data_IF_613059829432
#
_entry.id   IF_613059829432
#
_cell.length_a   1.000
_cell.length_b   1.000
_cell.length_c   1.000
_cell.angle_alpha   90.00
_cell.angle_beta   90.00
_cell.angle_gamma   90.00
#
_symmetry.space_group_name_H-M   'P 1'
#
loop_
_entity.id
_entity.type
_entity.pdbx_description
1 polymer ?
#
# COMPACT_ATOMS: atom_id res chain seq x y z
N UNK A 1 15.90 13.19 -3.58
CA UNK A 1 14.65 13.23 -2.92
C UNK A 1 13.75 13.78 -3.74
N UNK A 2 13.11 14.64 -3.90
CA UNK A 2 12.69 15.45 -5.47
C UNK A 2 12.85 14.91 -6.83
N UNK A 3 13.79 14.53 -7.66
CA UNK A 3 14.42 13.70 -8.13
C UNK A 3 13.56 12.06 -8.31
N UNK A 4 14.18 11.70 -7.20
CA UNK A 4 13.08 10.29 -6.87
C UNK A 4 11.91 9.77 -6.86
N UNK A 5 11.40 10.93 -6.11
CA UNK A 5 9.93 10.91 -6.26
C UNK A 5 9.33 11.31 -7.65
N UNK A 6 9.97 11.79 -8.77
CA UNK A 6 9.77 12.18 -10.09
C UNK A 6 10.16 10.74 -10.96
N UNK A 7 11.45 10.20 -10.40
CA UNK A 7 11.80 8.96 -11.69
C UNK A 7 10.87 7.47 -11.35
N UNK A 8 11.11 7.18 -9.91
CA UNK A 8 10.78 5.55 -9.14
C UNK A 8 9.23 5.72 -8.52
N UNK A 9 9.02 6.61 -7.53
CA UNK A 9 7.95 7.01 -6.52
C UNK A 9 6.82 6.98 -7.08
N UNK A 10 7.11 7.96 -8.29
CA UNK A 10 5.79 8.42 -9.24
C UNK A 10 5.16 7.78 -10.35
N UNK A 11 5.39 6.25 -10.09
CA UNK A 11 5.02 4.95 -11.15
C UNK A 11 3.71 4.88 -10.14
N UNK A 12 3.73 4.93 -8.99
CA UNK A 12 2.07 4.12 -7.63
C UNK A 12 2.13 5.51 -7.02
N UNK A 13 2.91 6.73 -6.88
CA UNK A 13 2.27 7.57 -5.64
C UNK A 13 2.38 8.95 -6.37
N UNK A 14 2.05 9.51 -6.28
CA UNK A 14 2.18 11.32 -6.50
C UNK A 14 2.17 12.22 -5.35
N UNK A 15 3.12 13.09 -5.45
CA UNK A 15 2.99 14.03 -4.05
C UNK A 15 3.14 15.79 -4.61
N UNK A 16 2.92 16.26 -4.63
CA UNK A 16 2.61 17.51 -4.62
C UNK A 16 3.88 18.45 -3.97
N UNK A 17 4.59 19.18 -4.65
CA UNK A 17 5.63 20.55 -3.87
C UNK A 17 4.78 20.81 -2.51
N UNK A 18 3.54 21.19 -3.00
CA UNK A 18 2.36 21.98 -1.60
C UNK A 18 2.24 20.80 -0.30
N UNK A 19 2.41 19.22 -0.71
CA UNK A 19 2.45 18.74 0.57
C UNK A 19 3.59 18.12 1.24
N UNK A 20 4.71 18.17 0.54
CA UNK A 20 5.76 17.78 0.57
C UNK A 20 6.51 18.52 1.97
N UNK A 21 6.37 20.06 1.57
CA UNK A 21 7.01 21.02 2.17
C UNK A 21 6.30 21.00 3.88
N UNK A 22 5.26 21.31 3.87
CA UNK A 22 4.44 21.22 5.10
C UNK A 22 4.77 19.72 6.14
N UNK A 23 4.99 18.39 5.42
CA UNK A 23 4.88 17.46 5.89
C UNK A 23 6.26 17.47 6.58
N UNK A 24 7.27 17.72 6.51
CA UNK A 24 8.85 17.75 6.48
C UNK A 24 8.67 18.68 7.56
N UNK A 25 8.45 20.12 7.67
CA UNK A 25 8.41 21.11 9.03
C UNK A 25 7.74 20.16 9.72
N UNK A 26 6.06 19.37 10.20
CA UNK A 26 5.19 18.78 10.92
C UNK A 26 6.62 17.83 11.24
N UNK A 27 6.95 16.62 10.58
CA UNK A 27 8.29 15.60 11.18
C UNK A 27 9.16 16.04 11.50
N UNK A 28 10.03 17.34 11.46
CA UNK A 28 10.82 18.09 12.37
C UNK A 28 10.24 18.57 13.45
N UNK A 29 9.27 18.91 13.56
CA UNK A 29 8.67 19.82 14.57
C UNK A 29 8.12 18.61 15.95
N UNK A 30 8.00 17.13 15.61
CA UNK A 30 7.52 15.68 15.92
C UNK A 30 9.19 15.33 16.07
N UNK A 31 9.77 15.68 15.65
CA UNK A 31 11.68 15.43 16.36
C UNK A 31 11.88 13.72 15.34
N UNK A 32 10.82 13.82 14.04
CA UNK A 32 11.18 12.01 13.33
C UNK A 32 12.51 12.29 12.80
N UNK A 33 12.44 13.72 12.22
CA UNK A 33 13.85 13.86 11.11
C UNK A 33 14.68 14.94 11.67
N UNK A 34 15.58 15.44 11.12
CA UNK A 34 16.63 16.27 11.68
C UNK A 34 17.09 16.99 10.55
N UNK A 35 17.73 17.95 10.85
CA UNK A 35 18.45 18.32 9.58
C UNK A 35 20.03 18.08 9.74
N UNK A 36 20.56 17.52 8.93
CA UNK A 36 22.07 16.85 8.79
C UNK A 36 23.02 17.64 8.60
N UNK A 37 24.08 18.29 9.55
CA UNK A 37 25.06 19.64 9.41
C UNK A 37 25.82 18.79 8.71
N UNK A 38 26.07 19.70 8.13
CA UNK A 38 27.45 19.37 6.97
C UNK A 38 27.25 19.84 5.30
N UNK A 39 25.75 20.31 5.17
CA UNK A 39 25.67 20.08 3.90
C UNK A 39 26.58 21.66 3.05
N UNK A 40 27.50 21.49 2.18
CA UNK A 40 28.45 22.40 1.87
C UNK A 40 28.08 23.28 0.94
N UNK A 41 26.76 22.81 0.48
CA UNK A 41 25.70 24.02 -0.13
C UNK A 41 24.74 24.44 0.22
N UNK A 42 24.34 26.00 0.59
CA UNK A 42 23.48 26.85 0.95
C UNK A 42 22.42 26.49 0.58
N UNK A 43 22.08 26.22 -0.67
CA UNK A 43 20.84 25.46 -1.17
C UNK A 43 19.99 24.22 -1.04
N UNK A 44 20.89 23.21 -0.15
CA UNK A 44 20.52 21.91 -0.38
C UNK A 44 20.02 21.92 1.07
N UNK A 45 18.64 21.48 1.63
CA UNK A 45 18.85 21.04 3.20
C UNK A 45 18.59 19.67 2.98
N UNK A 46 19.35 19.03 3.70
CA UNK A 46 19.67 17.33 3.71
C UNK A 46 18.63 17.05 5.24
N UNK A 47 18.07 16.28 4.92
CA UNK A 47 17.61 15.51 6.17
C UNK A 47 18.12 14.12 6.66
N UNK A 48 17.98 13.43 8.04
CA UNK A 48 18.32 12.80 8.45
C UNK A 48 16.79 11.86 9.34
N UNK A 49 16.68 10.63 9.57
CA UNK A 49 15.55 9.94 9.87
C UNK A 49 16.63 9.62 12.01
N UNK A 50 15.74 10.35 12.63
CA UNK A 50 15.79 9.90 13.85
C UNK A 50 15.33 8.63 14.89
N UNK A 51 15.79 8.88 15.91
CA UNK A 51 15.19 7.00 16.27
C UNK A 51 13.85 7.14 16.59
N UNK A 52 12.92 8.11 17.15
CA UNK A 52 11.97 8.62 16.79
C UNK A 52 11.10 8.30 15.82
N UNK A 53 11.80 8.74 14.55
CA UNK A 53 11.41 8.50 13.44
C UNK A 53 11.30 7.04 12.54
N UNK A 54 12.44 6.22 12.56
CA UNK A 54 12.83 5.21 12.81
C UNK A 54 11.27 3.99 13.68
N UNK A 55 11.12 4.28 15.00
CA UNK A 55 10.06 3.55 15.61
C UNK A 55 8.72 3.94 15.34
N UNK A 56 8.45 4.91 15.13
CA UNK A 56 7.46 5.51 14.31
C UNK A 56 7.01 4.69 12.57
N UNK A 57 8.05 4.49 12.05
CA UNK A 57 8.18 3.78 10.62
C UNK A 57 7.96 2.41 10.71
N UNK A 58 8.41 1.77 11.88
CA UNK A 58 8.65 0.64 11.92
C UNK A 58 7.01 0.03 12.41
N UNK A 59 6.43 1.06 13.31
CA UNK A 59 4.88 0.83 14.19
C UNK A 59 4.11 0.99 12.48
N UNK A 60 4.43 1.73 11.34
CA UNK A 60 3.74 2.02 10.04
C UNK A 60 3.44 0.68 9.32
N UNK A 61 4.95 -0.15 9.44
CA UNK A 61 4.93 -1.46 8.54
C UNK A 61 4.43 -2.69 9.28
N UNK A 62 3.74 -2.36 10.59
CA UNK A 62 3.36 -3.45 11.55
C UNK A 62 1.39 -3.22 11.11
N UNK A 63 1.05 -1.78 10.67
CA UNK A 63 -0.34 -1.62 10.78
C UNK A 63 -1.18 -2.46 9.53
N UNK A 64 -2.31 -2.71 9.82
CA UNK A 64 -2.73 -3.58 8.77
C UNK A 64 -2.88 -2.82 7.84
N UNK A 65 -2.72 -4.07 6.35
CA UNK A 65 -3.29 -3.23 4.86
C UNK A 65 -4.40 -3.32 4.73
N UNK A 66 -4.61 -2.32 4.09
CA UNK A 66 -6.32 -1.77 3.85
C UNK A 66 -6.26 -2.23 2.28
N UNK A 67 -6.75 -2.73 1.75
CA UNK A 67 -6.89 -3.17 0.39
C UNK A 67 -7.73 -2.39 -0.58
N UNK A 68 -7.86 -0.97 0.38
CA UNK A 68 -8.82 0.33 -0.47
C UNK A 68 -7.30 0.87 -0.94
N UNK A 69 -6.27 0.91 -0.47
CA UNK A 69 -5.10 1.28 -0.80
C UNK A 69 -3.94 0.75 -1.03
N UNK A 70 -3.83 0.23 -2.43
CA UNK A 70 -3.12 -0.42 -2.75
C UNK A 70 -1.82 0.05 -3.14
N UNK A 71 -1.72 1.41 -3.15
CA UNK A 71 -0.69 2.84 -3.29
C UNK A 71 0.09 2.68 -1.95
N UNK A 72 -0.33 2.23 -0.95
CA UNK A 72 -0.02 2.11 0.28
C UNK A 72 1.61 1.12 0.94
N UNK A 73 0.38 -0.12 0.15
CA UNK A 73 1.73 -1.38 0.20
C UNK A 73 2.43 -1.30 -0.91
N UNK A 74 2.38 -0.79 -2.04
CA UNK A 74 3.71 -1.09 -2.87
C UNK A 74 4.43 0.27 -2.03
N UNK A 75 4.28 1.33 -1.18
CA UNK A 75 5.26 2.27 -0.65
C UNK A 75 5.94 1.51 0.54
N UNK A 76 5.22 0.56 1.22
CA UNK A 76 5.86 -0.15 2.11
C UNK A 76 6.65 -0.90 1.70
N UNK A 77 6.74 -1.61 0.45
CA UNK A 77 7.66 -2.53 -0.45
C UNK A 77 8.40 -1.49 -0.74
N UNK A 78 8.59 -0.68 -1.37
CA UNK A 78 9.46 0.29 -1.93
C UNK A 78 10.56 0.40 -0.71
N UNK A 79 9.67 0.98 0.32
CA UNK A 79 11.06 1.22 1.11
C UNK A 79 11.93 0.18 2.47
N UNK A 80 11.66 -1.05 1.65
CA UNK A 80 12.44 -2.03 2.27
C UNK A 80 13.33 -2.57 1.23
N UNK A 81 14.50 -1.79 1.94
CA UNK A 81 15.61 -2.43 0.87
C UNK A 81 16.49 -3.36 0.96
N UNK A 82 16.31 -4.36 1.66
CA UNK A 82 16.91 -5.62 2.12
C UNK A 82 15.80 -6.75 1.74
N UNK A 83 16.29 -7.30 0.40
CA UNK A 83 15.74 -8.35 0.11
C UNK A 83 15.19 -10.05 0.74
N UNK A 84 16.12 -10.16 2.30
CA UNK A 84 16.20 -10.33 3.29
C UNK A 84 15.05 -10.58 4.82
N UNK A 85 14.67 -9.09 4.51
CA UNK A 85 13.85 -8.42 5.65
C UNK A 85 12.45 -9.46 6.11
N UNK A 86 12.44 -9.74 6.95
CA UNK A 86 11.35 -10.55 7.70
C UNK A 86 9.70 -9.53 7.39
N UNK A 87 10.05 -8.01 6.97
CA UNK A 87 9.26 -7.35 6.85
C UNK A 87 7.98 -7.87 5.58
N UNK A 88 8.82 -8.20 4.50
CA UNK A 88 8.48 -8.70 3.25
C UNK A 88 7.54 -9.84 3.20
N UNK A 89 7.92 -11.02 4.23
CA UNK A 89 6.90 -11.93 4.20
C UNK A 89 5.66 -12.04 4.94
N UNK A 90 5.84 -10.78 6.14
CA UNK A 90 4.97 -10.31 6.99
C UNK A 90 3.94 -9.31 6.14
N UNK A 91 4.35 -8.66 5.42
CA UNK A 91 3.13 -8.06 4.51
C UNK A 91 2.61 -8.54 3.42
N UNK A 92 3.49 -10.07 2.90
CA UNK A 92 2.72 -10.30 1.28
C UNK A 92 2.01 -11.50 2.27
N UNK A 93 2.34 -11.78 3.41
CA UNK A 93 1.05 -13.29 4.18
C UNK A 93 0.48 -12.27 4.77
N UNK A 94 0.10 -10.98 5.15
CA UNK A 94 -0.97 -10.30 5.40
C UNK A 94 -1.62 -9.88 4.28
N UNK A 95 -0.80 -9.69 3.13
CA UNK A 95 -1.96 -9.19 1.80
C UNK A 95 -2.80 -10.53 1.27
N UNK A 96 -2.17 -11.94 1.34
CA UNK A 96 -2.34 -12.88 1.11
C UNK A 96 -3.63 -13.08 1.69
N UNK A 97 -3.19 -13.40 3.07
CA UNK A 97 -4.80 -13.42 4.06
C UNK A 97 -5.83 -12.59 3.85
N UNK A 98 -5.84 -10.94 3.16
CA UNK A 98 -7.19 -10.35 3.15
C UNK A 98 -7.67 -10.53 1.44
N UNK A 99 -6.65 -11.11 0.97
CA UNK A 99 -7.63 -11.05 -0.26
C UNK A 99 -7.88 -12.54 -0.29
N UNK A 100 -7.81 -13.84 0.36
CA UNK A 100 -8.30 -15.18 0.14
C UNK A 100 -9.61 -14.43 0.78
N UNK A 101 -10.05 -13.92 2.18
CA UNK A 101 -10.38 -13.48 2.81
C UNK A 101 -11.89 -12.89 2.05
N UNK A 102 -11.34 -12.17 0.78
CA UNK A 102 -12.50 -11.15 0.14
C UNK A 102 -12.90 -12.48 -1.12
N UNK A 103 -12.31 -13.12 -1.68
CA UNK A 103 -12.53 -14.15 -2.35
C UNK A 103 -13.34 -14.93 -2.13
N UNK A 104 -13.41 -15.56 -0.81
CA UNK A 104 -14.24 -16.21 -0.10
C UNK A 104 -15.22 -15.56 0.24
N UNK A 105 -15.43 -14.38 0.30
CA UNK A 105 -16.27 -13.79 0.36
C UNK A 105 -17.56 -13.13 -0.35
N UNK A 106 -17.06 -13.30 -1.42
CA UNK A 106 -17.66 -12.87 -3.50
C UNK A 106 -18.04 -14.27 -3.41
N UNK A 107 -17.40 -15.48 -3.31
CA UNK A 107 -17.41 -16.74 -3.76
C UNK A 107 -19.31 -17.21 -2.93
N UNK A 108 -18.82 -16.66 -1.65
CA UNK A 108 -20.35 -17.11 -0.66
C UNK A 108 -21.36 -16.53 -1.14
N UNK A 109 -21.08 -14.97 -1.46
CA UNK A 109 -22.58 -14.09 -1.74
C UNK A 109 -22.85 -14.66 -2.86
N UNK A 110 -22.07 -14.83 -4.34
CA UNK A 110 -22.27 -15.35 -4.96
C UNK A 110 -23.35 -16.51 -5.30
N UNK A 111 -23.02 -17.68 -4.59
CA UNK A 111 -23.48 -18.53 -3.99
C UNK A 111 -24.94 -18.68 -3.30
N UNK A 112 -24.74 -17.84 -2.26
CA UNK A 112 -26.26 -17.41 -1.84
C UNK A 112 -27.19 -16.86 -2.22
N UNK A 113 -26.63 -15.82 -3.52
CA UNK A 113 -27.53 -15.60 -3.84
C UNK A 113 -28.24 -15.74 -5.05
N UNK A 114 -27.43 -16.73 -6.31
CA UNK A 114 -27.96 -17.74 -7.18
C UNK A 114 -28.00 -18.80 -6.73
N UNK A 115 -28.65 -19.68 -6.65
CA UNK A 115 -29.04 -21.05 -6.24
C UNK A 115 -29.42 -21.54 -7.27
N UNK A 116 -29.56 -20.79 -8.37
CA UNK A 116 -30.69 -21.68 -9.57
C UNK A 116 -30.81 -20.97 -10.47
N UNK A 117 -30.84 -21.63 -12.27
CA UNK A 117 -30.66 -21.02 -13.05
C UNK A 117 -32.18 -19.38 -13.46
N UNK A 118 -33.16 -19.53 -12.47
CA UNK A 118 -33.90 -18.49 -12.48
C UNK A 118 -33.07 -17.30 -11.44
N UNK A 119 -32.83 -17.01 -10.66
CA UNK A 119 -32.21 -16.63 -10.19
C UNK A 119 -31.25 -15.72 -10.64
N UNK A 120 -30.07 -16.29 -11.98
CA UNK A 120 -29.10 -16.01 -12.72
C UNK A 120 -29.95 -15.32 -13.48
N UNK A 121 -31.09 -15.33 -14.32
CA UNK A 121 -31.66 -14.81 -15.16
C UNK A 121 -32.19 -13.64 -14.81
N UNK A 122 -32.76 -13.38 -13.98
CA UNK A 122 -33.39 -12.34 -13.44
C UNK A 122 -32.24 -11.18 -13.18
N UNK A 123 -31.26 -11.48 -12.34
CA UNK A 123 -30.32 -10.59 -11.81
C UNK A 123 -29.05 -11.28 -12.39
N UNK A 124 -28.95 -10.74 -14.23
CA UNK A 124 -27.80 -11.38 -14.75
C UNK A 124 -27.14 -10.22 -14.50
N UNK A 125 -27.17 -9.28 -14.57
CA UNK A 125 -26.22 -7.99 -14.75
C UNK A 125 -25.47 -8.36 -13.35
N UNK A 126 -26.04 -8.27 -12.35
CA UNK A 126 -25.84 -8.62 -10.60
C UNK A 126 -24.62 -10.11 -10.42
N UNK A 127 -25.26 -10.47 -11.33
CA UNK A 127 -24.57 -12.48 -11.20
C UNK A 127 -22.88 -11.86 -11.86
N UNK A 128 -22.87 -10.96 -13.31
CA UNK A 128 -22.00 -11.03 -14.22
C UNK A 128 -20.65 -9.79 -13.24
N UNK A 129 -21.42 -8.89 -12.47
CA UNK A 129 -20.57 -8.09 -11.55
C UNK A 129 -19.52 -9.12 -10.26
N UNK A 130 -20.65 -9.68 -10.02
CA UNK A 130 -19.73 -10.71 -8.68
C UNK A 130 -18.80 -11.77 -9.70
N UNK A 131 -19.26 -12.52 -11.20
CA UNK A 131 -18.16 -13.50 -11.61
C UNK A 131 -16.90 -12.66 -12.23
N UNK A 132 -17.30 -11.28 -12.26
CA UNK A 132 -15.93 -10.80 -13.15
C UNK A 132 -15.10 -10.33 -11.47
N UNK A 133 -16.14 -9.68 -10.77
CA UNK A 133 -14.80 -9.56 -9.32
C UNK A 133 -14.07 -10.66 -8.39
N UNK A 134 -14.83 -11.97 -8.64
CA UNK A 134 -14.33 -13.22 -8.10
C UNK A 134 -13.00 -13.88 -9.45
N UNK A 135 -13.21 -13.68 -10.89
CA UNK A 135 -12.39 -13.63 -11.81
C UNK A 135 -10.42 -12.87 -11.20
N UNK A 136 -11.05 -11.05 -11.20
CA UNK A 136 -10.26 -10.47 -11.09
C UNK A 136 -9.07 -11.05 -9.67
N UNK A 137 -9.99 -10.87 -8.60
CA UNK A 137 -9.37 -11.53 -7.52
C UNK A 137 -8.45 -13.22 -7.74
N UNK A 138 -9.13 -13.74 -8.75
CA UNK A 138 -7.84 -15.09 -8.81
C UNK A 138 -6.65 -14.77 -9.46
N UNK A 139 -6.98 -13.73 -10.57
CA UNK A 139 -5.90 -13.65 -11.40
C UNK A 139 -4.24 -13.10 -10.58
N UNK A 140 -4.53 -12.51 -9.64
CA UNK A 140 -3.46 -11.87 -9.11
C UNK A 140 -2.45 -12.66 -8.22
N UNK A 141 -2.89 -13.78 -7.52
CA UNK A 141 -1.94 -14.71 -7.46
C UNK A 141 -1.53 -15.36 -8.43
N UNK A 142 -1.20 -15.47 -9.67
CA UNK A 142 -0.91 -16.51 -10.93
C UNK A 142 0.76 -15.65 -11.19
N UNK A 143 1.07 -14.89 -10.17
CA UNK A 143 2.44 -14.16 -10.80
C UNK A 143 3.70 -14.36 -9.66
N UNK A 144 3.10 -15.11 -8.50
CA UNK A 144 3.88 -15.04 -7.49
C UNK A 144 4.30 -16.57 -7.49
#
# INVERSE_FOLDING_TARGET
MIKEFKNEISEFWSVSHSQLYPELQRMLEEGDIEVRKGSSNLKVINYQITKNGIEKLNQWFSESINLKNDDLTSVKLYCIADRHSPLLSEIFEKEFDLHNQKLKHLKERRQMLFQNQEQINNEYGHYLILTRAISAWKGIFRLA
#
